data_IF_022135843433
#
_entry.id   IF_022135843433
#
_cell.length_a   1.000
_cell.length_b   1.000
_cell.length_c   1.000
_cell.angle_alpha   90.00
_cell.angle_beta   90.00
_cell.angle_gamma   90.00
#
_symmetry.space_group_name_H-M   'P 1'
#
loop_
_entity.id
_entity.type
_entity.pdbx_description
1 polymer ?
#
# COMPACT_ATOMS: atom_id res chain seq x y z
N UNK A 1 -70.13 -32.34 -29.97
CA UNK A 1 -69.57 -30.74 -30.02
C UNK A 1 -68.77 -30.02 -28.49
N UNK A 2 -67.57 -30.54 -29.12
CA UNK A 2 -66.66 -29.83 -27.41
C UNK A 2 -66.48 -28.88 -27.28
N UNK A 3 -66.64 -28.63 -26.12
CA UNK A 3 -66.32 -27.23 -25.54
C UNK A 3 -64.71 -26.95 -25.05
N UNK A 4 -64.55 -25.88 -25.60
CA UNK A 4 -62.90 -25.69 -25.39
C UNK A 4 -62.57 -25.04 -23.75
N UNK A 5 -61.75 -25.67 -22.88
CA UNK A 5 -60.84 -25.09 -22.00
C UNK A 5 -60.19 -24.21 -22.24
N UNK A 6 -60.18 -22.92 -22.26
CA UNK A 6 -58.81 -22.06 -22.45
C UNK A 6 -58.33 -22.24 -20.96
N UNK A 7 -57.42 -22.79 -20.55
CA UNK A 7 -56.65 -22.32 -19.17
C UNK A 7 -55.58 -21.62 -19.57
N UNK A 8 -56.03 -20.23 -18.68
CA UNK A 8 -54.57 -19.12 -18.23
C UNK A 8 -53.77 -19.86 -17.57
N UNK A 9 -52.75 -19.97 -17.64
CA UNK A 9 -51.49 -20.08 -16.65
C UNK A 9 -50.90 -18.33 -16.55
N UNK A 10 -51.54 -18.51 -15.37
CA UNK A 10 -51.10 -17.01 -14.44
C UNK A 10 -49.64 -17.20 -14.06
N UNK A 11 -48.73 -16.30 -14.96
CA UNK A 11 -47.70 -15.92 -14.67
C UNK A 11 -47.24 -15.68 -12.91
N UNK A 12 -46.73 -16.79 -12.34
CA UNK A 12 -46.09 -15.81 -10.89
C UNK A 12 -44.96 -14.95 -11.08
N UNK A 13 -45.08 -13.89 -11.04
CA UNK A 13 -44.37 -12.85 -10.94
C UNK A 13 -43.35 -13.61 -9.91
N UNK A 14 -41.93 -13.41 -10.28
CA UNK A 14 -41.12 -13.30 -9.28
C UNK A 14 -40.57 -12.38 -8.25
N UNK A 15 -41.32 -12.45 -7.06
CA UNK A 15 -41.09 -11.65 -6.38
C UNK A 15 -39.19 -11.37 -6.30
N UNK A 16 -38.59 -10.25 -6.72
CA UNK A 16 -37.55 -9.41 -6.33
C UNK A 16 -37.06 -9.54 -4.89
N UNK A 17 -36.75 -10.68 -4.51
CA UNK A 17 -36.18 -10.74 -3.14
C UNK A 17 -34.86 -9.34 -3.24
N UNK A 18 -35.33 -8.82 -2.33
CA UNK A 18 -34.39 -7.53 -1.82
C UNK A 18 -33.10 -7.65 -1.54
N UNK A 19 -31.67 -7.59 -1.76
CA UNK A 19 -31.15 -7.73 -0.90
C UNK A 19 -30.84 -7.65 0.84
N UNK A 20 -30.33 -8.53 1.26
CA UNK A 20 -30.47 -9.12 2.80
C UNK A 20 -29.36 -7.47 3.25
N UNK A 21 -30.02 -6.65 4.43
CA UNK A 21 -28.96 -6.01 4.79
C UNK A 21 -27.94 -6.27 5.40
N UNK A 22 -26.60 -5.69 5.22
CA UNK A 22 -25.07 -6.17 5.28
C UNK A 22 -25.23 -6.71 7.46
N UNK A 23 -24.95 -7.82 7.30
CA UNK A 23 -25.05 -7.90 8.82
C UNK A 23 -24.27 -7.25 9.73
N UNK A 24 -25.24 -6.32 10.82
CA UNK A 24 -24.56 -5.52 11.77
C UNK A 24 -23.30 -5.94 12.66
N UNK A 25 -22.69 -4.87 12.56
CA UNK A 25 -21.40 -5.01 13.01
C UNK A 25 -21.38 -5.35 14.43
N UNK A 26 -22.75 -5.32 15.05
CA UNK A 26 -22.71 -5.66 16.39
C UNK A 26 -22.52 -7.14 16.78
N UNK A 27 -21.91 -7.74 15.62
CA UNK A 27 -21.76 -9.49 16.29
C UNK A 27 -20.10 -9.60 16.57
N UNK A 28 -19.48 -9.16 16.27
CA UNK A 28 -18.22 -8.86 16.22
C UNK A 28 -17.48 -8.97 17.76
N UNK A 29 -18.26 -10.43 18.63
CA UNK A 29 -17.24 -10.54 19.98
C UNK A 29 -15.88 -11.75 19.89
N UNK A 30 -14.74 -10.87 19.83
CA UNK A 30 -13.63 -11.51 19.64
C UNK A 30 -12.61 -10.75 18.44
N UNK A 31 -11.30 -11.46 18.82
CA UNK A 31 -10.17 -11.33 17.89
C UNK A 31 -10.66 -11.49 16.68
N UNK A 32 -11.18 -10.75 15.53
CA UNK A 32 -10.97 -10.40 14.01
C UNK A 32 -9.75 -10.91 13.39
N UNK A 33 -9.38 -12.31 12.83
CA UNK A 33 -8.44 -12.53 12.21
C UNK A 33 -8.25 -11.45 10.94
N UNK A 34 -7.03 -10.91 10.77
CA UNK A 34 -6.72 -9.94 9.59
C UNK A 34 -6.72 -10.65 8.43
N UNK A 35 -7.68 -10.39 7.34
CA UNK A 35 -7.17 -10.96 6.31
C UNK A 35 -6.91 -10.04 5.03
N UNK A 36 -6.18 -10.04 4.15
CA UNK A 36 -5.73 -9.43 3.15
C UNK A 36 -6.75 -9.38 2.32
N UNK A 37 -7.56 -8.01 1.97
CA UNK A 37 -8.54 -7.98 1.53
C UNK A 37 -8.51 -7.30 -0.15
N UNK A 38 -9.28 -7.45 -1.26
CA UNK A 38 -9.00 -6.63 -2.30
C UNK A 38 -10.60 -5.53 -2.06
N UNK A 39 -10.03 -4.12 -2.52
CA UNK A 39 -10.93 -2.84 -2.53
C UNK A 39 -10.79 -2.45 -3.49
N UNK A 40 -11.85 -3.09 -4.88
CA UNK A 40 -11.53 -2.13 -5.84
C UNK A 40 -11.88 -0.74 -6.48
N UNK A 41 -12.69 -0.85 -5.69
CA UNK A 41 -13.55 0.78 -5.71
C UNK A 41 -13.35 1.78 -4.55
N UNK A 42 -12.13 1.63 -3.91
CA UNK A 42 -11.70 2.30 -3.08
C UNK A 42 -11.28 3.54 -3.65
N UNK A 43 -10.74 3.74 -5.08
CA UNK A 43 -10.48 4.78 -5.72
C UNK A 43 -11.50 6.10 -5.94
N UNK A 44 -12.65 5.67 -5.99
CA UNK A 44 -13.67 5.93 -7.03
C UNK A 44 -14.09 7.08 -6.35
N UNK A 45 -14.11 7.63 -4.98
CA UNK A 45 -14.80 8.88 -4.48
C UNK A 45 -13.35 10.02 -3.99
N UNK A 46 -12.13 9.75 -4.87
CA UNK A 46 -10.52 9.99 -4.73
C UNK A 46 -10.53 10.89 -5.91
N UNK A 47 -10.12 12.57 -5.55
CA UNK A 47 -9.31 12.79 -7.17
C UNK A 47 -8.40 11.84 -7.37
N UNK A 48 -8.36 12.56 -9.24
CA UNK A 48 -7.85 11.84 -10.27
C UNK A 48 -6.16 11.76 -9.60
N UNK A 49 -5.61 12.78 -9.02
CA UNK A 49 -3.92 12.59 -8.73
C UNK A 49 -3.84 11.83 -7.56
N UNK A 50 -4.76 11.38 -6.78
CA UNK A 50 -4.63 10.18 -5.98
C UNK A 50 -4.01 8.93 -6.44
N UNK A 51 -4.57 8.84 -7.18
CA UNK A 51 -4.45 7.68 -7.96
C UNK A 51 -3.10 6.95 -9.13
N UNK A 52 -3.39 8.38 -10.05
CA UNK A 52 -3.22 8.77 -11.05
C UNK A 52 -1.22 9.00 -10.80
N UNK A 53 -0.80 7.75 -10.58
CA UNK A 53 0.78 7.89 -10.06
C UNK A 53 1.31 8.04 -11.45
N UNK A 54 1.08 7.83 -12.32
CA UNK A 54 2.00 8.13 -13.82
C UNK A 54 2.32 9.47 -14.18
N UNK A 55 1.14 10.60 -13.56
CA UNK A 55 1.25 11.93 -13.75
C UNK A 55 2.20 12.44 -12.63
N UNK A 56 2.52 11.53 -11.76
CA UNK A 56 2.78 12.51 -10.15
C UNK A 56 4.22 12.83 -10.57
N UNK A 57 4.81 14.47 -10.42
CA UNK A 57 5.64 14.69 -10.43
C UNK A 57 6.57 14.73 -8.98
N UNK A 58 7.70 13.74 -9.38
CA UNK A 58 8.69 13.64 -7.70
C UNK A 58 9.19 15.06 -7.57
N UNK A 59 9.48 15.57 -6.26
CA UNK A 59 10.34 15.97 -5.80
C UNK A 59 11.45 15.79 -5.03
N UNK A 60 12.54 15.95 -5.58
CA UNK A 60 13.87 14.86 -5.20
C UNK A 60 14.63 15.71 -4.41
N UNK A 61 15.04 15.16 -2.84
CA UNK A 61 15.21 15.88 -1.73
C UNK A 61 17.05 15.34 -2.22
N UNK A 62 17.87 16.19 -1.34
CA UNK A 62 19.38 16.06 -1.63
C UNK A 62 19.69 15.02 -0.83
N UNK A 63 20.48 14.38 -1.60
CA UNK A 63 21.21 12.66 -1.01
C UNK A 63 22.24 12.92 0.07
N UNK A 64 23.16 14.11 -0.06
CA UNK A 64 24.19 14.43 0.67
C UNK A 64 23.72 14.73 1.89
N UNK A 65 22.75 14.91 2.20
CA UNK A 65 21.72 14.77 3.72
C UNK A 65 21.98 13.98 4.82
N UNK A 66 22.18 12.58 3.86
CA UNK A 66 22.06 11.19 4.38
C UNK A 66 23.52 10.44 4.68
N UNK A 67 23.81 9.71 5.44
CA UNK A 67 25.08 9.10 5.74
C UNK A 67 24.70 7.56 6.00
N UNK A 68 25.36 6.62 4.91
CA UNK A 68 24.86 5.47 4.96
C UNK A 68 25.76 5.07 6.01
N UNK A 69 25.34 4.28 6.92
CA UNK A 69 25.72 3.42 8.66
C UNK A 69 25.88 1.99 8.19
N UNK A 70 25.33 1.23 7.61
CA UNK A 70 24.92 0.12 7.70
C UNK A 70 24.38 -0.55 6.96
N UNK A 71 24.38 -1.97 6.39
CA UNK A 71 23.27 -2.59 5.41
C UNK A 71 22.55 -3.49 6.33
N UNK A 72 21.25 -3.46 6.39
CA UNK A 72 19.85 -3.89 7.25
C UNK A 72 19.69 -5.12 6.04
N UNK A 73 19.75 -5.09 4.86
CA UNK A 73 18.75 -6.17 4.07
C UNK A 73 19.15 -5.95 2.37
N UNK A 74 18.70 -6.70 2.05
CA UNK A 74 19.17 -7.01 0.53
C UNK A 74 17.93 -7.57 0.07
N UNK A 75 16.81 -7.00 -1.38
CA UNK A 75 16.02 -7.84 -1.68
C UNK A 75 15.96 -7.71 -2.93
N UNK A 76 15.38 -8.19 -3.63
CA UNK A 76 15.68 -8.54 -5.38
C UNK A 76 15.43 -6.98 -6.24
N UNK A 77 14.20 -6.16 -5.74
CA UNK A 77 14.44 -5.13 -6.50
C UNK A 77 15.17 -3.69 -5.19
N UNK A 78 15.89 -3.71 -4.24
CA UNK A 78 16.04 -2.56 -3.30
C UNK A 78 17.48 -3.33 -2.43
N UNK A 79 17.70 -2.73 -1.98
CA UNK A 79 19.07 -2.63 -0.74
C UNK A 79 18.65 -1.70 0.31
N UNK A 80 18.19 -2.31 1.63
CA UNK A 80 18.32 -1.14 2.86
C UNK A 80 19.33 -0.82 3.85
N UNK A 81 19.63 0.12 3.98
CA UNK A 81 20.57 0.44 4.72
C UNK A 81 20.25 1.57 5.98
N UNK A 82 20.94 1.32 7.36
CA UNK A 82 20.70 2.43 8.20
C UNK A 82 21.31 3.47 8.02
N UNK A 83 21.21 4.77 8.14
CA UNK A 83 21.81 5.96 7.50
C UNK A 83 21.31 7.04 8.72
N UNK A 84 22.26 7.92 8.13
CA UNK A 84 22.21 8.98 9.86
C UNK A 84 21.99 10.28 8.79
N UNK A 85 20.88 11.09 9.24
CA UNK A 85 20.28 12.26 8.57
C UNK A 85 21.46 13.54 9.22
N UNK A 86 22.66 13.79 8.15
CA UNK A 86 23.46 14.81 9.33
C UNK A 86 22.60 16.18 9.47
N UNK A 87 21.63 16.71 8.91
CA UNK A 87 20.94 17.79 8.94
C UNK A 87 20.79 17.97 10.48
N UNK A 88 20.01 16.59 11.39
CA UNK A 88 19.34 17.15 12.68
C UNK A 88 20.23 15.82 13.19
N UNK A 89 20.92 15.28 12.65
CA UNK A 89 21.70 13.83 13.27
C UNK A 89 20.65 12.89 13.93
N UNK A 90 19.17 12.80 12.90
CA UNK A 90 18.21 11.49 13.16
C UNK A 90 18.73 10.33 12.45
N UNK A 91 18.55 9.02 13.26
CA UNK A 91 18.64 8.09 12.28
C UNK A 91 17.17 7.71 11.41
N UNK A 92 17.54 6.99 10.44
CA UNK A 92 17.08 6.93 9.23
C UNK A 92 17.17 5.54 8.58
N UNK A 93 15.69 4.97 8.22
CA UNK A 93 16.46 4.12 7.14
C UNK A 93 16.15 4.37 5.54
N UNK A 94 17.09 3.41 4.68
CA UNK A 94 16.86 4.35 3.42
C UNK A 94 17.14 3.27 2.81
N UNK A 95 16.32 3.06 1.70
CA UNK A 95 16.43 2.34 0.43
C UNK A 95 16.39 2.51 -0.56
N UNK A 96 17.45 1.84 -0.78
CA UNK A 96 18.28 2.13 -2.42
C UNK A 96 17.59 1.30 -3.59
N UNK A 97 16.72 1.85 -4.85
CA UNK A 97 16.09 1.09 -5.50
C UNK A 97 17.20 0.32 -6.22
N UNK A 98 17.22 -1.01 -7.02
CA UNK A 98 17.70 -1.07 -7.98
C UNK A 98 17.40 -0.93 -9.32
N UNK A 99 17.85 -0.83 -10.35
CA UNK A 99 17.49 -0.43 -11.85
C UNK A 99 15.82 -0.89 -12.09
N UNK A 100 14.94 -0.03 -12.33
CA UNK A 100 13.60 -0.94 -12.38
C UNK A 100 12.41 0.67 -13.40
N UNK A 101 11.55 0.10 -14.09
CA UNK A 101 11.08 1.07 -14.65
C UNK A 101 10.47 2.00 -14.15
N UNK A 102 10.66 3.40 -14.51
CA UNK A 102 10.31 4.73 -13.47
C UNK A 102 8.79 4.57 -13.23
N UNK A 103 7.81 4.25 -13.78
CA UNK A 103 6.57 4.01 -13.62
C UNK A 103 6.46 3.03 -12.36
N UNK A 104 7.20 1.94 -12.33
CA UNK A 104 7.28 1.60 -10.68
C UNK A 104 7.36 2.00 -9.68
N UNK A 105 8.51 3.35 -9.82
CA UNK A 105 8.94 4.10 -8.81
C UNK A 105 7.69 5.12 -8.62
N UNK A 106 7.52 5.69 -9.34
CA UNK A 106 6.56 6.71 -9.58
C UNK A 106 5.12 6.01 -8.61
N UNK A 107 4.68 4.84 -8.89
CA UNK A 107 3.42 4.16 -8.31
C UNK A 107 4.39 3.57 -6.81
N UNK A 108 5.14 3.54 -5.94
CA UNK A 108 5.27 2.93 -5.11
C UNK A 108 5.43 4.35 -4.37
N UNK A 109 6.60 5.36 -4.56
CA UNK A 109 6.14 6.68 -4.12
C UNK A 109 4.95 7.18 -3.92
N UNK A 110 3.80 7.22 -5.09
CA UNK A 110 2.46 7.53 -4.69
C UNK A 110 1.96 6.95 -3.63
N UNK A 111 1.91 5.94 -3.90
CA UNK A 111 1.71 4.72 -2.48
C UNK A 111 1.43 5.56 -1.64
N UNK A 112 3.30 5.15 -0.61
CA UNK A 112 3.71 5.95 0.06
C UNK A 112 3.56 7.09 0.67
N UNK A 113 2.98 7.94 -0.36
CA UNK A 113 2.78 9.43 0.16
C UNK A 113 1.37 9.34 0.59
N UNK A 114 0.37 9.02 -0.45
CA UNK A 114 -0.94 8.76 0.39
C UNK A 114 -1.37 8.32 1.45
N UNK A 115 -0.61 7.03 1.89
CA UNK A 115 -0.69 6.37 3.06
C UNK A 115 0.16 6.78 4.45
N UNK A 116 1.03 7.96 3.98
CA UNK A 116 2.03 8.33 5.24
C UNK A 116 0.75 8.64 6.54
N UNK A 117 1.41 8.54 7.53
CA UNK A 117 0.87 8.79 8.80
C UNK A 117 -0.39 8.06 8.91
N UNK A 118 -0.81 7.13 8.22
CA UNK A 118 -1.80 5.75 8.53
C UNK A 118 -1.03 5.13 9.59
N UNK A 119 -2.18 4.47 9.87
CA UNK A 119 -1.74 3.47 11.06
C UNK A 119 -0.82 1.99 10.66
N UNK A 120 0.15 1.99 11.51
CA UNK A 120 1.00 0.64 11.02
C UNK A 120 1.62 0.93 9.79
N UNK A 121 1.43 2.10 8.86
CA UNK A 121 2.42 2.35 7.79
C UNK A 121 3.83 3.59 8.24
N UNK A 122 4.64 2.41 7.89
CA UNK A 122 5.69 3.37 7.87
C UNK A 122 5.92 4.82 7.26
N UNK A 123 6.38 5.79 7.83
CA UNK A 123 6.72 7.25 7.31
C UNK A 123 7.72 7.59 6.08
N UNK A 124 7.19 7.73 5.15
CA UNK A 124 8.14 8.04 3.79
C UNK A 124 8.83 9.64 4.87
N UNK A 125 9.99 9.94 5.10
CA UNK A 125 10.46 10.97 5.30
C UNK A 125 11.14 12.00 4.41
N UNK A 126 11.73 11.12 3.24
CA UNK A 126 12.19 11.64 2.24
C UNK A 126 12.21 10.72 0.60
N UNK A 127 12.69 11.45 -0.04
CA UNK A 127 12.75 10.87 -2.12
C UNK A 127 13.95 11.72 -2.36
N UNK A 128 14.88 10.82 -2.06
CA UNK A 128 16.31 11.36 -3.05
C UNK A 128 16.85 10.36 -3.93
N UNK A 129 17.92 11.22 -4.72
CA UNK A 129 18.54 10.86 -6.02
C UNK A 129 19.94 10.69 -6.05
N UNK A 130 20.83 10.30 -6.43
CA UNK A 130 22.10 9.81 -6.65
C UNK A 130 22.12 10.56 -8.16
N UNK A 131 22.84 12.19 -8.16
CA UNK A 131 22.95 12.68 -9.37
C UNK A 131 23.85 12.40 -10.04
N UNK A 132 24.98 11.11 -10.03
CA UNK A 132 25.75 10.74 -10.66
C UNK A 132 25.12 9.30 -11.47
N UNK A 133 24.81 8.56 -10.67
CA UNK A 133 24.03 7.29 -11.04
C UNK A 133 22.98 7.60 -11.34
N UNK A 134 22.00 8.50 -11.08
CA UNK A 134 20.72 8.99 -11.02
C UNK A 134 19.65 7.39 -10.41
N UNK A 135 20.26 7.04 -9.59
CA UNK A 135 19.70 5.73 -8.28
C UNK A 135 18.27 6.78 -7.55
N UNK A 136 17.58 6.16 -7.74
CA UNK A 136 16.39 6.52 -6.43
C UNK A 136 16.83 6.00 -5.21
N UNK A 137 16.52 6.59 -4.17
CA UNK A 137 16.22 6.31 -2.75
C UNK A 137 15.01 6.74 -2.12
N UNK A 138 14.39 5.71 -1.06
CA UNK A 138 13.45 6.44 -0.54
C UNK A 138 14.31 6.41 1.26
N UNK A 139 13.87 7.52 1.43
CA UNK A 139 14.34 7.53 2.87
C UNK A 139 13.12 7.24 4.08
N UNK A 140 12.96 6.43 4.98
CA UNK A 140 12.24 6.55 5.91
C UNK A 140 12.17 6.89 7.28
N UNK A 141 11.38 6.80 8.20
CA UNK A 141 11.33 6.85 9.76
C UNK A 141 12.49 5.60 10.50
N UNK A 142 13.14 5.94 10.94
CA UNK A 142 14.15 4.59 11.79
C UNK A 142 13.12 4.06 12.76
N UNK A 143 12.56 2.62 12.29
CA UNK A 143 12.13 1.79 13.00
C UNK A 143 13.34 0.86 14.01
N UNK A 144 13.10 1.45 15.55
CA UNK A 144 14.06 0.58 16.28
C UNK A 144 13.72 -0.76 16.37
N UNK A 145 14.36 -1.56 15.69
CA UNK A 145 14.17 -3.25 15.55
C UNK A 145 14.67 -3.79 16.15
N UNK A 146 14.35 -4.46 16.66
CA UNK A 146 15.35 -6.20 17.25
C UNK A 146 15.05 -7.19 16.20
N UNK A 147 15.69 -7.31 15.41
CA UNK A 147 15.67 -8.29 14.76
C UNK A 147 14.34 -8.63 13.89
N UNK A 148 13.61 -8.07 12.38
CA UNK A 148 12.79 -7.69 11.84
C UNK A 148 12.37 -9.41 11.81
N UNK A 149 13.48 -10.08 11.75
CA UNK A 149 12.81 -11.62 11.53
C UNK A 149 12.54 -12.09 12.60
N UNK A 150 12.53 -11.85 13.60
CA UNK A 150 11.87 -12.86 14.74
C UNK A 150 10.90 -12.23 15.40
N UNK A 151 10.67 -10.55 15.80
CA UNK A 151 9.39 -9.72 15.41
C UNK A 151 8.34 -9.96 14.93
N UNK A 152 8.66 -10.20 13.88
CA UNK A 152 7.30 -10.61 12.91
C UNK A 152 7.30 -12.30 12.02
N UNK A 153 7.29 -13.48 12.78
CA UNK A 153 7.63 -14.22 12.52
C UNK A 153 6.40 -15.04 11.28
N UNK A 154 5.73 -14.42 11.62
CA UNK A 154 3.90 -14.23 10.74
C UNK A 154 4.16 -13.42 9.08
N UNK A 155 4.35 -14.50 8.21
CA UNK A 155 4.69 -14.29 6.85
C UNK A 155 3.14 -13.38 6.57
N UNK A 156 3.40 -12.94 7.11
CA UNK A 156 2.46 -11.16 6.52
C UNK A 156 3.49 -10.27 6.22
N UNK A 157 3.85 -10.69 4.69
CA UNK A 157 4.38 -9.77 3.70
C UNK A 157 3.77 -8.60 4.14
N UNK A 158 3.70 -7.55 5.33
CA UNK A 158 3.98 -6.28 4.97
C UNK A 158 5.14 -6.25 4.29
N UNK A 159 4.34 -6.14 2.90
CA UNK A 159 5.45 -5.92 1.50
C UNK A 159 5.74 -4.43 1.73
N UNK A 160 6.84 -3.95 2.89
CA UNK A 160 7.51 -3.32 2.48
C UNK A 160 8.90 -3.46 0.70
N UNK A 161 7.20 -3.73 -0.06
CA UNK A 161 8.07 -3.79 -1.17
C UNK A 161 8.18 -5.25 -1.96
#
# INVERSE_FOLDING_TARGET
NPGNRSGTRKRREGQLRSPAPPASLSNMSGPVPSRARVYTDVNTHRPREYWDYESHVVEWGNQDDYQLVRKLGRGKYSEVFEAINITNNEKVVVKILKPVKKKKIKREIKILENLRGGPNIITLADIVKDPVSRTPALVFEHVNNTDFKVRFPIRRRVQLF
#
